data_IF_741405196469
#
_entry.id   IF_741405196469
#
_cell.length_a   1.000
_cell.length_b   1.000
_cell.length_c   1.000
_cell.angle_alpha   90.00
_cell.angle_beta   90.00
_cell.angle_gamma   90.00
#
_symmetry.space_group_name_H-M   'P 1'
#
loop_
_entity.id
_entity.type
_entity.pdbx_description
1 polymer ?
#
# COMPACT_ATOMS: atom_id res chain seq x y z
N UNK A 1 23.89 41.42 -14.47
CA UNK A 1 24.92 41.69 -15.32
C UNK A 1 25.23 42.88 -15.93
N UNK A 2 25.96 43.25 -16.52
CA UNK A 2 26.17 45.01 -16.61
C UNK A 2 26.77 45.12 -17.82
N UNK A 3 26.27 46.44 -18.86
CA UNK A 3 26.73 46.37 -20.50
C UNK A 3 27.07 47.92 -20.37
N UNK A 4 27.85 48.57 -21.36
CA UNK A 4 28.28 49.64 -21.13
C UNK A 4 27.99 50.37 -22.66
N UNK A 5 27.34 51.20 -23.74
CA UNK A 5 27.70 52.33 -24.83
C UNK A 5 28.45 52.81 -25.01
N UNK A 6 28.95 53.19 -25.65
CA UNK A 6 29.79 54.12 -26.40
C UNK A 6 29.41 55.60 -26.43
N UNK A 7 27.83 55.69 -26.66
CA UNK A 7 27.32 57.04 -26.90
C UNK A 7 26.82 57.54 -25.82
N UNK A 8 26.83 56.58 -24.69
CA UNK A 8 26.62 56.37 -23.23
C UNK A 8 24.88 57.01 -23.42
N UNK A 9 24.29 55.61 -24.91
CA UNK A 9 22.55 55.94 -24.40
C UNK A 9 22.11 54.94 -23.74
N UNK A 10 20.75 54.79 -23.00
CA UNK A 10 19.94 54.49 -21.93
C UNK A 10 19.66 52.56 -22.37
N UNK A 11 20.92 52.02 -21.35
CA UNK A 11 20.48 50.51 -21.52
C UNK A 11 19.19 50.12 -21.29
N UNK A 12 18.72 48.83 -21.98
CA UNK A 12 17.78 48.32 -21.57
C UNK A 12 17.82 46.68 -21.64
N UNK A 13 17.52 46.31 -20.21
CA UNK A 13 17.59 44.39 -20.28
C UNK A 13 16.64 43.48 -20.86
N UNK A 14 16.65 42.80 -21.50
CA UNK A 14 15.32 41.47 -21.79
C UNK A 14 16.31 40.17 -20.85
N UNK A 15 15.11 39.36 -20.79
CA UNK A 15 15.74 37.82 -20.94
C UNK A 15 14.76 36.86 -22.10
N UNK A 16 16.04 36.36 -22.49
CA UNK A 16 15.27 34.94 -23.52
C UNK A 16 16.05 33.47 -23.40
N UNK A 17 15.40 32.87 -23.44
CA UNK A 17 15.84 31.45 -23.72
C UNK A 17 15.04 30.82 -22.92
N UNK A 18 15.61 28.96 -22.82
CA UNK A 18 14.46 28.17 -22.16
C UNK A 18 13.69 28.13 -20.54
N UNK A 19 15.03 28.55 -19.55
CA UNK A 19 14.76 29.25 -18.45
C UNK A 19 13.49 30.49 -18.12
N UNK A 20 13.79 30.96 -18.83
CA UNK A 20 13.88 32.79 -18.90
C UNK A 20 12.46 32.86 -18.11
N UNK A 21 11.73 32.11 -18.14
CA UNK A 21 9.84 31.90 -17.24
C UNK A 21 10.35 32.16 -15.84
N UNK A 22 11.76 31.24 -15.04
CA UNK A 22 11.79 31.21 -13.76
C UNK A 22 12.51 32.78 -13.21
N UNK A 23 12.88 33.41 -13.94
CA UNK A 23 14.13 34.58 -14.02
C UNK A 23 13.20 35.93 -14.23
N UNK A 24 13.31 37.40 -13.65
CA UNK A 24 12.77 38.54 -13.81
C UNK A 24 14.12 39.29 -14.08
N UNK A 25 14.28 40.13 -14.76
CA UNK A 25 15.13 41.26 -14.91
C UNK A 25 15.08 42.91 -14.42
N UNK A 26 15.72 43.17 -13.49
CA UNK A 26 15.29 45.26 -13.54
C UNK A 26 16.16 45.16 -15.02
N UNK A 27 14.75 46.22 -15.72
CA UNK A 27 15.42 46.64 -17.20
C UNK A 27 16.19 47.64 -17.35
N UNK A 28 16.45 48.83 -16.69
CA UNK A 28 17.70 49.69 -16.11
C UNK A 28 18.99 49.08 -15.82
N UNK A 29 18.61 48.66 -15.19
CA UNK A 29 20.59 47.84 -14.12
C UNK A 29 20.78 46.14 -15.08
N UNK A 30 19.76 45.41 -15.39
CA UNK A 30 20.44 44.03 -15.80
C UNK A 30 20.52 43.27 -14.18
N UNK A 31 19.94 43.70 -13.33
CA UNK A 31 19.77 42.99 -12.37
C UNK A 31 18.76 41.64 -12.72
N UNK A 32 19.56 40.58 -12.43
CA UNK A 32 18.33 39.50 -12.40
C UNK A 32 18.03 38.72 -10.91
N UNK A 33 16.85 38.63 -10.82
CA UNK A 33 15.61 37.97 -9.89
C UNK A 33 15.01 37.04 -9.99
N UNK A 34 15.12 36.02 -8.96
CA UNK A 34 14.65 34.52 -9.08
C UNK A 34 12.64 35.53 -8.97
N UNK A 35 11.41 34.43 -10.06
CA UNK A 35 10.20 34.87 -9.72
C UNK A 35 9.78 34.33 -8.58
N UNK A 36 10.05 33.19 -8.09
CA UNK A 36 10.12 32.37 -6.80
C UNK A 36 11.11 31.70 -6.31
N UNK A 37 10.88 30.77 -5.32
CA UNK A 37 12.39 29.93 -5.07
C UNK A 37 12.08 28.79 -5.49
N UNK A 38 13.35 28.56 -6.14
CA UNK A 38 14.27 28.21 -6.90
C UNK A 38 14.25 26.41 -6.45
N UNK A 39 13.91 25.27 -6.58
CA UNK A 39 13.57 23.87 -6.09
C UNK A 39 14.87 23.49 -6.94
N UNK A 40 15.81 22.90 -5.81
CA UNK A 40 17.20 22.01 -6.54
C UNK A 40 16.67 20.49 -6.64
N UNK A 41 15.47 19.85 -6.28
CA UNK A 41 15.16 18.86 -6.34
C UNK A 41 14.49 17.96 -7.98
N UNK A 42 13.96 19.47 -8.17
CA UNK A 42 13.08 19.24 -9.75
C UNK A 42 14.23 19.52 -10.35
N UNK A 43 14.87 21.00 -10.55
CA UNK A 43 15.87 21.50 -11.33
C UNK A 43 17.06 21.93 -10.94
N UNK A 44 18.14 21.63 -11.18
CA UNK A 44 19.29 22.48 -10.73
C UNK A 44 20.20 23.13 -11.55
N UNK A 45 20.20 22.93 -12.74
CA UNK A 45 20.30 23.96 -13.74
C UNK A 45 19.61 24.85 -14.50
N UNK A 46 19.62 25.86 -14.41
CA UNK A 46 19.07 27.11 -15.26
C UNK A 46 20.04 27.59 -16.27
N UNK A 47 19.71 28.20 -17.57
CA UNK A 47 20.60 29.18 -18.72
C UNK A 47 19.24 29.88 -18.83
N UNK A 48 20.00 31.16 -18.83
CA UNK A 48 19.02 32.01 -19.37
C UNK A 48 20.15 33.22 -20.31
N UNK A 49 19.31 33.88 -20.64
CA UNK A 49 20.34 34.58 -21.80
C UNK A 49 19.72 36.10 -21.85
N UNK A 50 21.26 36.72 -21.09
CA UNK A 50 20.58 38.34 -20.89
C UNK A 50 20.92 39.35 -22.28
N UNK A 51 19.99 39.67 -22.71
CA UNK A 51 19.90 40.45 -24.02
C UNK A 51 20.11 41.99 -23.33
N UNK A 52 20.95 43.25 -24.36
CA UNK A 52 21.02 44.71 -23.76
C UNK A 52 20.51 44.83 -25.20
N UNK A 53 19.86 46.29 -25.41
CA UNK A 53 19.85 46.90 -25.94
C UNK A 53 20.00 48.44 -25.73
N UNK A 54 20.67 49.76 -27.07
CA UNK A 54 20.57 50.99 -26.43
C UNK A 54 18.96 51.62 -26.89
N UNK A 55 18.44 50.88 -27.90
CA UNK A 55 17.18 51.25 -28.92
C UNK A 55 17.68 51.89 -29.94
N UNK A 56 18.66 52.09 -30.26
CA UNK A 56 18.86 52.30 -31.77
C UNK A 56 19.82 51.86 -32.68
N UNK A 57 19.79 50.66 -32.17
CA UNK A 57 20.02 49.18 -32.94
C UNK A 57 21.31 48.64 -32.65
N UNK A 58 21.94 48.96 -31.38
CA UNK A 58 23.10 48.30 -30.73
C UNK A 58 22.03 46.90 -29.73
N UNK A 59 23.06 45.93 -29.88
CA UNK A 59 22.40 44.67 -29.14
C UNK A 59 23.52 44.03 -28.49
N UNK A 60 23.86 43.66 -27.54
CA UNK A 60 24.80 42.48 -26.97
C UNK A 60 23.60 41.35 -26.32
N UNK A 61 24.42 40.40 -25.91
CA UNK A 61 24.16 39.14 -25.37
C UNK A 61 24.98 38.45 -24.39
N UNK A 62 24.46 37.89 -22.89
CA UNK A 62 25.59 37.08 -22.56
C UNK A 62 24.46 36.15 -22.46
N UNK A 63 25.14 34.85 -21.90
CA UNK A 63 24.09 33.33 -21.70
C UNK A 63 25.14 33.56 -20.44
N UNK A 64 24.15 32.96 -19.06
CA UNK A 64 23.88 32.94 -17.92
C UNK A 64 23.23 31.46 -17.47
N UNK A 65 24.53 30.44 -16.95
CA UNK A 65 24.28 29.36 -16.04
C UNK A 65 24.45 29.63 -14.79
N UNK A 66 23.69 29.45 -14.10
CA UNK A 66 22.86 29.33 -12.90
C UNK A 66 22.67 27.72 -11.91
N UNK A 67 23.86 27.82 -11.28
CA UNK A 67 23.52 26.62 -10.73
C UNK A 67 23.28 26.77 -9.08
N UNK A 68 21.93 25.66 -9.48
CA UNK A 68 20.86 25.97 -7.58
C UNK A 68 22.02 24.95 -7.07
N UNK A 69 21.88 24.88 -6.22
CA UNK A 69 22.96 23.94 -5.04
C UNK A 69 22.02 23.71 -4.11
N UNK A 70 22.19 22.48 -4.10
CA UNK A 70 21.16 21.64 -2.67
C UNK A 70 21.14 22.71 -1.64
N UNK A 71 20.43 23.38 -0.67
CA UNK A 71 20.94 23.64 0.60
C UNK A 71 19.94 22.41 1.04
N UNK A 72 20.82 21.42 2.18
CA UNK A 72 19.93 20.00 3.01
C UNK A 72 19.50 21.13 4.08
N UNK A 73 18.26 20.92 3.58
CA UNK A 73 17.19 21.93 5.78
C UNK A 73 17.06 20.64 6.28
N UNK A 74 18.52 20.03 6.83
CA UNK A 74 18.23 19.67 8.35
C UNK A 74 17.29 20.53 9.27
N UNK A 75 16.24 19.61 9.82
CA UNK A 75 15.93 20.59 11.14
C UNK A 75 16.59 21.02 12.03
N UNK A 76 16.99 22.11 12.43
CA UNK A 76 17.75 22.75 13.57
C UNK A 76 17.22 21.83 15.14
N UNK A 77 18.73 21.36 15.83
CA UNK A 77 18.59 20.65 16.67
C UNK A 77 17.62 21.70 17.39
N UNK A 78 17.66 22.39 18.14
CA UNK A 78 17.02 23.18 18.89
C UNK A 78 15.31 23.05 18.70
N UNK A 79 15.03 22.62 17.55
CA UNK A 79 13.26 22.70 17.08
C UNK A 79 13.20 21.05 17.78
N UNK A 80 13.87 20.43 17.29
CA UNK A 80 13.68 18.79 17.32
C UNK A 80 13.21 18.56 18.98
N UNK A 81 12.79 17.61 19.35
CA UNK A 81 12.07 17.00 20.42
C UNK A 81 13.58 16.90 21.52
N UNK A 82 13.81 17.59 22.65
CA UNK A 82 14.65 17.31 23.13
C UNK A 82 15.55 16.26 23.77
N UNK A 83 15.03 14.96 23.59
CA UNK A 83 15.86 13.70 23.63
C UNK A 83 16.49 13.40 21.93
N UNK A 84 15.78 13.57 21.52
CA UNK A 84 15.73 13.19 20.45
C UNK A 84 17.38 14.45 19.84
N UNK A 85 17.27 15.57 20.43
CA UNK A 85 18.78 16.65 19.95
C UNK A 85 19.73 15.86 20.92
N UNK A 86 19.43 15.09 22.07
CA UNK A 86 20.61 14.79 22.90
C UNK A 86 21.08 13.14 22.72
N UNK A 87 20.33 12.53 21.78
CA UNK A 87 20.68 11.47 21.47
C UNK A 87 21.74 11.55 20.00
N UNK A 88 21.44 13.30 19.25
CA UNK A 88 22.30 13.21 17.75
C UNK A 88 23.82 13.85 18.91
N UNK A 89 23.13 14.72 20.10
CA UNK A 89 24.45 15.45 20.62
C UNK A 89 25.60 14.06 21.25
N UNK A 90 25.23 13.03 21.49
CA UNK A 90 26.09 11.97 22.04
C UNK A 90 26.56 11.29 21.16
N UNK A 91 26.49 11.23 19.84
CA UNK A 91 26.88 10.31 18.73
C UNK A 91 28.28 11.69 18.24
N UNK A 92 28.04 12.49 18.60
CA UNK A 92 28.67 14.22 18.14
C UNK A 92 29.90 14.72 19.56
N UNK A 93 30.45 13.28 19.82
CA UNK A 93 30.84 13.29 20.82
C UNK A 93 32.61 14.62 20.56
N UNK A 94 32.60 15.41 19.35
CA UNK A 94 33.46 16.48 19.33
C UNK A 94 32.62 17.69 19.49
N UNK A 95 31.34 18.20 19.36
CA UNK A 95 30.90 19.27 19.63
C UNK A 95 30.41 19.14 21.39
N UNK A 96 30.58 20.24 21.70
CA UNK A 96 29.53 20.46 23.60
C UNK A 96 28.66 21.28 23.13
N UNK A 97 28.66 22.04 22.05
CA UNK A 97 27.36 23.18 21.94
C UNK A 97 26.93 22.42 21.01
N UNK A 98 24.94 22.66 21.18
CA UNK A 98 24.29 22.56 19.77
C UNK A 98 24.20 23.22 18.73
N UNK A 99 24.63 25.27 19.14
CA UNK A 99 24.91 25.76 17.61
C UNK A 99 25.66 25.43 17.19
N UNK A 100 26.89 24.71 17.44
CA UNK A 100 28.03 24.51 16.67
C UNK A 100 27.67 23.27 15.66
N UNK A 101 26.52 22.45 15.85
CA UNK A 101 26.39 21.57 14.88
C UNK A 101 26.01 21.22 13.58
N UNK A 102 26.68 21.46 12.66
CA UNK A 102 26.91 21.91 11.25
C UNK A 102 25.42 20.43 10.51
N UNK A 103 25.17 20.98 9.00
CA UNK A 103 24.96 19.68 8.58
C UNK A 103 26.12 18.19 8.16
N UNK A 104 27.15 18.74 8.19
CA UNK A 104 28.22 17.57 7.74
C UNK A 104 28.34 16.99 9.11
N UNK A 105 28.22 17.61 10.15
CA UNK A 105 28.28 16.52 11.44
C UNK A 105 27.20 15.63 11.28
N UNK A 106 25.89 15.93 11.15
CA UNK A 106 24.79 15.07 10.81
C UNK A 106 25.24 13.94 9.86
N UNK A 107 26.15 14.23 8.84
CA UNK A 107 26.39 12.80 8.00
C UNK A 107 27.26 11.96 8.35
N UNK A 108 27.89 12.19 9.55
CA UNK A 108 27.96 11.12 10.77
C UNK A 108 27.61 10.28 11.57
N UNK A 109 26.35 10.72 11.69
CA UNK A 109 25.70 9.97 12.75
C UNK A 109 25.32 8.81 11.94
N UNK A 110 25.18 7.55 12.82
CA UNK A 110 24.87 6.09 12.30
C UNK A 110 24.07 5.43 13.04
N UNK A 111 23.71 6.16 14.57
CA UNK A 111 22.82 5.32 15.67
C UNK A 111 22.37 6.29 16.37
N UNK A 112 20.64 6.43 16.59
CA UNK A 112 20.00 7.17 17.34
C UNK A 112 19.33 5.90 18.25
N UNK A 113 19.78 6.43 19.34
CA UNK A 113 19.38 5.68 20.70
C UNK A 113 18.77 6.59 21.51
N UNK A 114 17.32 6.53 21.48
CA UNK A 114 16.57 7.29 23.03
C UNK A 114 15.73 6.46 23.65
N UNK A 115 16.14 4.75 23.89
CA UNK A 115 15.84 3.91 24.88
C UNK A 115 15.22 3.86 26.47
N UNK A 116 14.19 4.22 27.29
CA UNK A 116 13.83 4.65 28.35
C UNK A 116 13.90 5.73 28.65
N UNK A 117 14.07 7.06 28.09
CA UNK A 117 13.90 8.46 28.06
C UNK A 117 12.78 8.93 28.51
N UNK A 118 11.40 8.32 28.51
CA UNK A 118 10.19 8.10 28.96
C UNK A 118 9.67 9.26 27.85
N UNK A 119 9.80 9.39 26.75
CA UNK A 119 9.55 9.83 25.81
C UNK A 119 7.96 9.39 25.17
N UNK A 120 7.32 10.76 24.90
CA UNK A 120 5.75 10.83 25.32
C UNK A 120 5.34 11.30 23.94
N UNK A 121 6.22 12.08 22.92
CA UNK A 121 6.13 12.91 21.82
C UNK A 121 7.52 12.25 20.84
N UNK A 122 6.88 12.56 19.94
CA UNK A 122 8.04 12.73 18.62
C UNK A 122 7.21 14.23 17.52
N UNK A 123 8.08 14.72 17.16
CA UNK A 123 7.94 15.80 16.15
C UNK A 123 8.03 15.70 14.81
N UNK A 124 7.40 15.98 13.47
CA UNK A 124 7.58 16.20 12.37
C UNK A 124 8.98 16.77 12.41
N UNK A 125 9.92 16.61 11.40
CA UNK A 125 11.15 16.55 11.32
C UNK A 125 12.19 16.51 12.29
N UNK A 126 11.42 15.60 13.54
CA UNK A 126 12.83 15.37 14.71
C UNK A 126 13.83 14.54 13.62
N UNK A 127 13.76 13.06 12.80
CA UNK A 127 14.65 13.05 11.91
C UNK A 127 15.33 13.79 10.96
N UNK A 128 15.05 15.03 10.34
CA UNK A 128 15.35 15.09 9.56
C UNK A 128 16.41 15.67 9.10
N UNK A 129 16.99 15.11 8.01
CA UNK A 129 18.59 15.25 7.84
C UNK A 129 19.48 14.64 8.19
N UNK A 130 19.07 13.15 8.40
CA UNK A 130 19.99 12.33 9.14
C UNK A 130 19.88 10.74 8.49
N UNK A 131 20.46 11.54 7.04
CA UNK A 131 20.18 10.25 6.23
C UNK A 131 21.36 9.07 6.29
N UNK A 132 22.34 9.22 7.28
CA UNK A 132 23.25 8.42 7.28
C UNK A 132 23.08 7.24 8.44
N UNK A 133 21.87 7.49 9.04
CA UNK A 133 21.28 7.00 10.32
C UNK A 133 20.60 5.54 9.76
N UNK A 134 21.76 4.56 10.72
CA UNK A 134 21.44 3.00 10.24
C UNK A 134 20.48 2.71 11.25
N UNK A 135 20.51 2.76 12.42
CA UNK A 135 20.33 2.27 13.39
C UNK A 135 19.33 3.40 14.37
N UNK A 136 17.88 2.96 14.29
CA UNK A 136 17.20 3.47 15.58
C UNK A 136 16.22 3.08 16.28
N UNK A 137 16.68 3.62 17.91
CA UNK A 137 16.18 2.67 18.81
C UNK A 137 15.61 3.69 19.63
N UNK A 138 13.83 3.43 19.77
CA UNK A 138 13.30 4.06 20.66
C UNK A 138 12.44 3.40 21.68
N UNK A 139 12.82 2.33 21.62
CA UNK A 139 12.64 1.19 22.77
C UNK A 139 11.87 1.43 24.71
N UNK A 140 10.79 1.37 25.16
CA UNK A 140 10.59 1.41 26.50
C UNK A 140 10.30 2.66 26.71
N UNK A 141 9.28 3.79 25.85
CA UNK A 141 9.17 4.74 25.91
C UNK A 141 7.21 4.79 26.21
N UNK A 142 7.00 5.66 25.90
CA UNK A 142 5.35 6.32 26.13
C UNK A 142 4.47 6.71 24.98
N UNK A 143 5.69 7.05 23.83
CA UNK A 143 4.85 7.25 22.11
C UNK A 143 3.64 6.69 22.13
N UNK A 144 2.47 7.47 21.87
CA UNK A 144 1.55 6.84 21.16
C UNK A 144 0.31 6.61 20.05
N UNK A 145 0.86 8.08 19.02
CA UNK A 145 1.93 7.99 17.93
C UNK A 145 2.77 8.76 17.41
N UNK A 146 3.02 8.67 15.83
CA UNK A 146 3.97 9.27 15.35
C UNK A 146 3.30 9.88 14.64
N UNK A 147 4.29 10.76 13.76
CA UNK A 147 4.38 11.93 12.93
C UNK A 147 4.71 11.34 11.75
N UNK A 148 3.47 10.96 10.82
CA UNK A 148 3.67 10.89 9.25
C UNK A 148 5.28 10.68 8.55
N UNK A 149 5.51 11.95 9.12
CA UNK A 149 6.95 11.92 7.72
C UNK A 149 8.32 11.54 8.52
N UNK A 150 8.34 10.79 9.93
CA UNK A 150 9.48 11.21 11.01
C UNK A 150 10.41 10.73 10.46
N UNK A 151 10.20 9.13 9.06
CA UNK A 151 10.91 8.76 8.91
C UNK A 151 11.39 9.25 7.37
N UNK A 152 11.11 9.95 6.52
CA UNK A 152 11.38 10.54 5.33
C UNK A 152 13.18 10.86 5.52
N UNK A 153 13.54 11.02 3.87
CA UNK A 153 14.73 10.85 3.66
C UNK A 153 15.61 9.94 4.19
N UNK A 154 15.61 8.90 5.48
CA UNK A 154 16.23 7.93 6.37
C UNK A 154 16.52 6.83 5.25
N UNK A 155 16.99 6.70 3.98
CA UNK A 155 17.00 6.12 2.68
C UNK A 155 18.27 4.58 3.33
N UNK A 156 18.87 5.13 4.28
CA UNK A 156 19.91 4.11 4.66
C UNK A 156 19.92 3.74 6.25
N UNK A 157 18.57 3.36 6.42
CA UNK A 157 18.04 3.15 7.64
C UNK A 157 17.54 1.60 7.88
N UNK A 158 18.46 0.78 8.54
CA UNK A 158 18.37 -0.69 8.43
C UNK A 158 17.56 -1.27 9.69
N UNK A 159 16.90 -0.72 11.00
CA UNK A 159 16.60 -1.28 12.09
C UNK A 159 15.80 0.15 12.07
N UNK A 160 15.06 -0.09 12.79
CA UNK A 160 13.79 0.19 13.33
C UNK A 160 13.26 -0.46 15.08
N UNK A 161 13.17 0.28 16.16
CA UNK A 161 12.97 -0.47 17.39
C UNK A 161 12.15 0.48 18.31
N UNK A 162 10.38 0.32 18.13
CA UNK A 162 10.04 0.91 18.72
C UNK A 162 9.11 -0.15 19.93
N UNK A 163 9.64 -0.99 20.01
CA UNK A 163 9.38 -2.15 21.32
C UNK A 163 8.80 -1.50 22.40
N UNK A 164 7.66 -2.19 22.70
CA UNK A 164 7.21 -1.18 24.30
C UNK A 164 6.88 0.07 24.30
N UNK A 165 6.03 0.51 23.46
CA UNK A 165 5.54 1.85 23.60
C UNK A 165 4.17 2.07 23.82
N UNK A 166 3.22 2.70 23.41
CA UNK A 166 1.78 2.75 23.84
C UNK A 166 1.02 3.07 21.94
N UNK A 167 1.82 2.91 20.90
CA UNK A 167 1.43 2.99 19.72
C UNK A 167 0.16 2.48 19.57
N UNK A 168 -1.14 2.97 19.29
CA UNK A 168 -1.90 2.64 18.93
C UNK A 168 -2.77 2.33 17.52
N UNK A 169 -1.71 3.01 16.83
CA UNK A 169 -2.10 2.72 15.02
C UNK A 169 -0.90 3.55 14.14
N UNK A 170 -0.39 3.25 13.39
CA UNK A 170 0.84 3.79 12.40
C UNK A 170 -0.10 4.75 10.69
N UNK A 171 0.84 5.29 10.98
CA UNK A 171 0.32 6.25 9.38
C UNK A 171 0.56 5.17 8.44
N UNK A 172 -0.27 5.34 7.00
CA UNK A 172 -0.45 4.42 5.88
C UNK A 172 0.96 4.07 5.83
N UNK A 173 1.63 5.47 5.27
CA UNK A 173 3.03 5.23 4.37
C UNK A 173 4.15 5.49 5.34
N UNK A 174 4.09 5.68 6.46
CA UNK A 174 5.54 5.57 7.76
C UNK A 174 6.78 5.17 7.28
N UNK A 175 6.46 4.33 6.34
CA UNK A 175 7.82 3.54 6.18
C UNK A 175 8.43 3.55 4.45
N UNK A 176 7.54 4.35 3.84
CA UNK A 176 7.87 4.85 2.45
C UNK A 176 9.28 4.75 2.00
N UNK A 177 9.81 4.26 1.06
CA UNK A 177 10.63 4.71 0.43
C UNK A 177 12.10 4.32 1.80
N UNK A 178 12.06 3.56 2.81
CA UNK A 178 13.40 2.95 3.63
C UNK A 178 13.82 1.48 2.92
N UNK A 179 14.35 1.56 1.85
CA UNK A 179 14.33 0.82 1.05
C UNK A 179 15.56 -0.64 1.51
N UNK A 180 16.39 0.13 2.67
CA UNK A 180 17.58 -0.80 3.35
C UNK A 180 16.89 -1.10 4.65
N UNK A 181 15.64 -0.93 4.93
CA UNK A 181 15.11 -1.66 6.67
C UNK A 181 14.74 -2.63 6.21
N UNK A 182 15.41 -3.41 7.28
CA UNK A 182 15.71 -4.81 7.36
C UNK A 182 14.88 -5.44 9.07
N UNK A 183 14.96 -5.23 9.24
CA UNK A 183 14.54 -5.29 11.21
C UNK A 183 13.64 -4.04 11.42
N UNK A 184 12.70 -4.76 11.94
CA UNK A 184 10.99 -3.48 12.37
C UNK A 184 10.94 -4.31 13.74
N UNK A 185 11.16 -3.79 14.87
CA UNK A 185 10.34 -4.42 15.93
C UNK A 185 9.25 -3.33 16.42
N UNK A 186 7.86 -3.88 16.33
CA UNK A 186 6.73 -3.04 17.07
C UNK A 186 6.40 -3.76 17.95
N UNK A 187 6.89 -4.72 18.64
CA UNK A 187 6.01 -5.62 20.02
C UNK A 187 5.93 -4.70 20.81
N UNK A 188 4.99 -5.29 21.33
CA UNK A 188 4.76 -4.66 23.17
C UNK A 188 3.77 -3.24 23.19
N UNK A 189 3.16 -2.93 21.68
CA UNK A 189 2.43 -1.39 21.50
C UNK A 189 1.11 -2.13 22.16
N UNK A 190 0.07 -0.77 21.39
CA UNK A 190 -1.81 -0.92 21.51
C UNK A 190 -1.77 -1.13 20.17
N UNK A 191 -1.34 -1.89 18.72
CA UNK A 191 -1.89 -1.74 17.72
C UNK A 191 -3.02 -2.73 17.78
N UNK A 192 -4.03 -2.04 17.38
CA UNK A 192 -5.47 -3.09 16.99
C UNK A 192 -5.55 -3.66 15.74
N UNK A 193 -5.09 -2.77 14.56
CA UNK A 193 -5.10 -2.92 13.04
C UNK A 193 -3.72 -2.47 12.59
N UNK A 194 -3.07 -2.65 11.38
CA UNK A 194 -2.28 -2.16 10.73
C UNK A 194 -3.01 -1.74 9.08
N UNK A 195 -2.38 -0.60 8.60
CA UNK A 195 -2.59 0.30 6.97
C UNK A 195 -2.44 -1.24 6.12
N UNK A 196 -3.37 -1.21 4.92
CA UNK A 196 -3.46 -2.11 3.65
C UNK A 196 -1.36 -1.71 2.96
N UNK A 197 -0.77 -2.28 2.49
CA UNK A 197 0.46 -2.35 2.09
C UNK A 197 1.78 -1.54 3.51
N UNK A 198 1.24 -1.43 4.62
CA UNK A 198 2.41 -0.87 5.28
C UNK A 198 4.16 -1.56 5.07
N UNK A 199 3.88 -2.34 4.91
CA UNK A 199 5.41 -2.90 4.17
C UNK A 199 5.79 -3.19 2.99
N UNK A 200 5.04 -2.75 1.78
CA UNK A 200 5.34 -2.44 0.65
C UNK A 200 7.02 -2.37 0.49
N UNK A 201 7.62 -2.89 -0.59
CA UNK A 201 8.85 -2.26 -1.22
C UNK A 201 9.97 -2.54 0.55
N UNK A 202 9.58 -2.96 1.43
CA UNK A 202 10.73 -3.17 2.39
C UNK A 202 11.55 -4.49 2.24
N UNK A 203 12.98 -4.99 2.48
CA UNK A 203 13.67 -5.92 2.07
C UNK A 203 13.75 -6.69 4.00
N UNK A 204 12.51 -6.32 4.59
CA UNK A 204 12.47 -7.04 5.79
C UNK A 204 12.86 -8.56 6.34
N UNK A 205 14.11 -8.28 7.07
CA UNK A 205 14.16 -9.86 7.42
C UNK A 205 13.48 -10.09 8.72
N UNK A 206 13.53 -8.97 9.63
CA UNK A 206 12.70 -9.57 10.84
C UNK A 206 11.51 -8.58 11.30
N UNK A 207 10.28 -8.73 11.35
CA UNK A 207 8.94 -8.45 11.59
C UNK A 207 8.54 -8.79 13.34
N UNK A 208 8.63 -8.01 14.11
CA UNK A 208 8.21 -8.11 15.29
C UNK A 208 7.15 -7.28 15.90
N UNK A 209 5.47 -8.43 15.54
CA UNK A 209 4.31 -7.04 15.64
C UNK A 209 3.78 -8.29 17.24
N UNK A 210 4.26 -8.94 17.83
CA UNK A 210 3.84 -9.86 19.09
C UNK A 210 3.62 -8.77 20.76
N UNK A 211 2.47 -8.78 21.13
CA UNK A 211 2.16 -8.40 22.28
C UNK A 211 1.61 -7.07 21.93
N UNK A 212 0.45 -7.03 20.44
CA UNK A 212 -0.48 -5.93 20.04
C UNK A 212 -1.86 -6.15 20.51
N UNK A 213 -2.44 -5.67 20.09
CA UNK A 213 -4.06 -6.12 20.03
C UNK A 213 -4.81 -6.04 18.93
N UNK A 214 -4.08 -6.42 17.68
CA UNK A 214 -4.51 -6.88 16.04
C UNK A 214 -5.44 -8.24 16.22
N UNK A 215 -6.80 -7.57 15.40
CA UNK A 215 -7.59 -8.29 15.58
C UNK A 215 -7.66 -9.35 14.11
N UNK A 216 -6.94 -8.56 13.25
CA UNK A 216 -6.81 -9.57 12.29
C UNK A 216 -5.33 -8.82 11.00
N UNK A 217 -5.32 -9.32 10.13
CA UNK A 217 -4.17 -8.78 9.02
C UNK A 217 -4.74 -8.77 7.90
N UNK A 218 -4.11 -7.00 7.61
CA UNK A 218 -4.62 -6.92 6.23
C UNK A 218 -4.33 -7.87 4.73
N UNK A 219 -5.18 -7.59 3.70
CA UNK A 219 -4.96 -8.30 2.20
C UNK A 219 -3.25 -8.42 2.01
N UNK A 220 -2.51 -8.98 1.49
CA UNK A 220 -1.23 -8.50 1.00
C UNK A 220 0.18 -7.93 2.11
N UNK A 221 -0.35 -8.32 3.31
CA UNK A 221 0.55 -7.90 4.20
C UNK A 221 1.88 -7.99 4.25
N UNK A 222 2.20 -9.06 3.90
CA UNK A 222 3.18 -9.93 3.70
C UNK A 222 4.11 -10.30 2.23
N UNK A 223 2.93 -9.53 1.34
CA UNK A 223 3.94 -9.08 0.03
C UNK A 223 4.90 -8.85 -0.28
N UNK A 224 5.79 -9.47 -1.19
CA UNK A 224 6.86 -8.89 -1.36
C UNK A 224 8.35 -8.73 -0.36
N UNK A 225 7.99 -9.38 1.12
CA UNK A 225 9.10 -9.62 1.96
C UNK A 225 9.45 -11.35 2.04
N UNK A 226 9.93 -11.14 0.92
CA UNK A 226 10.85 -12.67 0.38
C UNK A 226 12.02 -12.67 1.24
N UNK A 227 12.40 -11.84 1.84
CA UNK A 227 13.72 -11.87 2.90
C UNK A 227 13.30 -12.36 4.26
N UNK A 228 12.13 -12.22 4.76
CA UNK A 228 11.53 -12.00 5.84
C UNK A 228 11.99 -13.32 6.92
N UNK A 229 12.63 -13.56 7.63
CA UNK A 229 13.60 -15.09 8.40
C UNK A 229 13.35 -14.41 9.77
N UNK A 230 12.47 -13.94 10.48
CA UNK A 230 11.47 -14.00 11.45
C UNK A 230 10.40 -13.14 11.97
N UNK A 231 9.49 -13.98 12.29
CA UNK A 231 8.20 -13.09 12.10
C UNK A 231 7.56 -13.69 13.42
N UNK A 232 7.15 -12.48 13.96
CA UNK A 232 6.17 -12.76 15.74
C UNK A 232 5.08 -12.04 15.61
N UNK A 233 3.72 -12.95 15.84
CA UNK A 233 2.22 -12.17 16.04
C UNK A 233 1.92 -12.56 17.30
N UNK A 234 2.54 -12.93 18.08
CA UNK A 234 2.18 -14.10 19.62
C UNK A 234 1.49 -12.99 20.53
N UNK A 235 0.32 -13.32 21.31
CA UNK A 235 0.28 -12.37 22.06
C UNK A 235 -0.88 -11.25 21.29
N UNK A 236 -1.35 -11.24 20.20
CA UNK A 236 -2.46 -10.44 19.64
C UNK A 236 -3.84 -10.86 20.19
N UNK A 237 -4.88 -9.63 20.50
CA UNK A 237 -6.42 -10.20 20.62
C UNK A 237 -6.96 -11.09 19.59
N UNK A 238 -6.21 -11.88 18.65
CA UNK A 238 -6.53 -13.07 18.01
C UNK A 238 -5.36 -13.62 17.87
N UNK A 239 -5.34 -14.38 18.85
CA UNK A 239 -4.12 -15.84 18.88
C UNK A 239 -4.65 -17.02 19.14
N UNK A 240 -3.94 -17.75 18.04
CA UNK A 240 -2.69 -18.03 16.78
C UNK A 240 -4.10 -16.91 15.55
N UNK A 241 -2.91 -16.00 15.26
CA UNK A 241 -3.92 -15.34 14.21
C UNK A 241 -3.94 -15.77 12.81
N UNK A 242 -5.46 -15.71 12.19
CA UNK A 242 -5.66 -16.54 11.40
C UNK A 242 -5.10 -15.80 10.10
N UNK A 243 -4.39 -17.02 9.32
CA UNK A 243 -3.89 -16.84 7.65
C UNK A 243 -5.08 -17.57 6.81
N UNK A 244 -5.77 -16.84 6.04
CA UNK A 244 -7.05 -17.62 5.49
C UNK A 244 -6.19 -17.57 4.15
N UNK A 245 -6.37 -19.13 3.40
CA UNK A 245 -6.04 -19.68 2.28
C UNK A 245 -6.83 -20.30 1.38
N UNK A 246 -6.71 -19.78 0.55
CA UNK A 246 -8.03 -20.14 -0.67
C UNK A 246 -7.48 -20.72 -1.92
N UNK A 247 -8.33 -21.51 -2.71
CA UNK A 247 -7.90 -21.52 -4.40
C UNK A 247 -8.55 -20.79 -5.48
N UNK A 248 -7.76 -20.20 -6.19
CA UNK A 248 -8.47 -19.03 -7.24
C UNK A 248 -8.69 -20.04 -8.60
N UNK A 249 -9.49 -19.79 -9.15
CA UNK A 249 -9.30 -20.78 -10.79
C UNK A 249 -8.91 -19.58 -11.53
N UNK A 250 -7.96 -19.99 -12.44
CA UNK A 250 -7.42 -19.04 -13.29
C UNK A 250 -7.97 -19.34 -14.81
N UNK A 251 -8.37 -20.70 -15.06
CA UNK A 251 -9.24 -20.70 -16.14
C UNK A 251 -9.65 -22.55 -16.00
N UNK A 252 -10.78 -22.46 -16.82
CA UNK A 252 -11.25 -24.22 -16.85
C UNK A 252 -10.29 -25.27 -16.30
N UNK A 253 -10.56 -25.83 -15.17
CA UNK A 253 -9.18 -27.04 -14.81
C UNK A 253 -8.36 -26.65 -13.73
N UNK A 254 -8.23 -25.21 -14.14
CA UNK A 254 -6.99 -24.79 -13.56
C UNK A 254 -6.81 -23.81 -12.53
N UNK A 255 -6.04 -24.05 -11.26
CA UNK A 255 -6.37 -23.52 -10.24
C UNK A 255 -5.08 -22.84 -9.62
N UNK A 256 -4.90 -21.84 -8.95
CA UNK A 256 -3.51 -21.37 -7.98
C UNK A 256 -4.01 -21.40 -6.59
N UNK A 257 -2.90 -21.79 -5.60
CA UNK A 257 -3.48 -21.33 -4.60
C UNK A 257 -3.17 -19.74 -3.90
N UNK A 258 -3.66 -19.31 -2.74
CA UNK A 258 -3.55 -18.07 -2.77
C UNK A 258 -3.77 -17.70 -0.76
N UNK A 259 -2.68 -16.96 -0.17
CA UNK A 259 -2.73 -16.92 0.78
C UNK A 259 -2.97 -15.20 1.20
N UNK A 260 -4.17 -15.03 1.35
CA UNK A 260 -4.93 -13.96 1.27
C UNK A 260 -4.10 -12.31 2.39
N UNK A 261 -3.22 -12.49 2.90
CA UNK A 261 -2.32 -11.79 3.58
C UNK A 261 -0.57 -11.78 3.34
N UNK A 262 -0.22 -12.57 2.23
CA UNK A 262 0.42 -13.08 1.57
C UNK A 262 1.56 -14.27 2.60
N UNK A 263 2.57 -15.05 2.09
CA UNK A 263 2.89 -15.95 2.61
C UNK A 263 4.04 -15.63 3.55
N UNK A 264 4.17 -15.67 4.95
CA UNK A 264 5.43 -14.94 5.49
C UNK A 264 6.50 -16.42 5.67
N UNK A 265 6.55 -17.45 5.23
CA UNK A 265 7.24 -18.29 4.18
C UNK A 265 7.27 -19.55 3.33
N UNK A 266 7.57 -19.86 2.59
CA UNK A 266 7.05 -20.65 1.55
C UNK A 266 5.76 -22.21 2.53
N UNK A 267 4.46 -21.71 2.27
CA UNK A 267 3.44 -22.60 2.33
C UNK A 267 3.34 -23.88 1.84
N UNK A 268 3.35 -24.82 2.05
CA UNK A 268 2.81 -25.60 1.60
C UNK A 268 1.15 -26.49 1.93
N UNK A 269 0.67 -26.31 0.54
CA UNK A 269 -1.17 -26.81 1.15
C UNK A 269 -0.90 -27.49 0.17
N UNK A 270 -1.86 -28.96 0.97
CA UNK A 270 -2.12 -30.03 0.39
C UNK A 270 -3.51 -29.86 -0.81
N UNK A 271 -3.81 -30.75 -1.37
CA UNK A 271 -4.73 -30.04 -2.38
C UNK A 271 -5.85 -31.60 -2.74
N UNK A 272 -6.75 -31.51 -2.55
CA UNK A 272 -7.66 -33.00 -2.87
C UNK A 272 -8.99 -32.35 -3.99
N UNK A 273 -8.67 -33.54 -4.66
CA UNK A 273 -9.73 -33.59 -5.84
C UNK A 273 -11.06 -34.63 -5.79
N UNK A 274 -11.99 -34.47 -5.84
CA UNK A 274 -12.81 -35.21 -5.94
C UNK A 274 -13.70 -35.13 -7.38
N UNK A 275 -14.07 -36.90 -7.86
CA UNK A 275 -14.61 -36.63 -8.97
C UNK A 275 -13.36 -36.40 -10.36
N UNK A 276 -12.20 -36.50 -9.89
CA UNK A 276 -11.46 -35.71 -10.82
C UNK A 276 -10.04 -36.36 -10.34
N UNK A 277 -8.72 -35.56 -10.89
CA UNK A 277 -7.42 -36.06 -11.12
C UNK A 277 -6.56 -34.83 -10.95
N UNK A 278 -5.47 -34.47 -10.71
CA UNK A 278 -4.36 -33.50 -10.72
C UNK A 278 -3.43 -34.02 -12.16
N UNK A 279 -3.28 -33.54 -13.03
CA UNK A 279 -2.73 -33.89 -13.79
C UNK A 279 -1.12 -34.48 -14.42
N UNK A 280 -0.52 -34.08 -13.15
CA UNK A 280 0.85 -33.95 -12.88
C UNK A 280 1.01 -35.12 -11.84
N UNK A 281 -0.05 -35.36 -11.21
CA UNK A 281 -0.36 -36.46 -10.05
C UNK A 281 0.60 -35.23 -8.47
N UNK A 282 0.48 -34.12 -8.77
CA UNK A 282 0.95 -33.41 -7.22
C UNK A 282 -0.38 -33.85 -6.13
N UNK A 283 0.50 -33.67 -4.85
CA UNK A 283 -0.31 -33.69 -3.86
C UNK A 283 -0.47 -32.38 -2.88
N UNK A 284 0.06 -31.68 -3.43
CA UNK A 284 0.15 -30.19 -2.59
C UNK A 284 0.85 -28.90 -3.78
N UNK A 285 0.43 -27.59 -3.21
CA UNK A 285 0.97 -26.65 -4.12
C UNK A 285 1.35 -25.86 -2.78
N UNK A 286 2.20 -24.93 -3.28
CA UNK A 286 3.17 -24.27 -2.75
C UNK A 286 2.67 -22.35 -3.47
N UNK A 287 2.92 -21.62 -2.03
CA UNK A 287 3.07 -20.34 -2.13
C UNK A 287 3.89 -20.03 -1.59
N UNK A 288 5.43 -19.57 -2.40
CA UNK A 288 6.29 -19.21 -2.53
C UNK A 288 6.01 -17.90 -1.06
N UNK A 289 7.72 -18.03 -0.21
CA UNK A 289 7.99 -16.73 1.06
C UNK A 289 7.54 -15.12 -0.03
N UNK A 290 7.05 -14.08 0.46
CA UNK A 290 6.89 -13.06 0.15
C UNK A 290 5.66 -12.62 -1.04
N UNK A 291 5.01 -13.93 -1.34
CA UNK A 291 3.81 -14.24 -2.45
C UNK A 291 2.23 -14.04 -2.14
N UNK A 292 1.29 -14.22 -2.36
CA UNK A 292 0.05 -14.16 -2.34
C UNK A 292 -0.41 -14.99 -3.29
N UNK A 293 -0.07 -15.31 -4.18
CA UNK A 293 -0.41 -16.21 -5.11
C UNK A 293 0.27 -17.48 -4.93
N UNK A 294 0.55 -19.07 -5.56
CA UNK A 294 0.93 -19.69 -6.21
C UNK A 294 1.98 -19.53 -7.40
N UNK A 295 3.14 -20.02 -7.78
CA UNK A 295 3.82 -19.85 -9.07
C UNK A 295 3.49 -20.78 -9.81
N UNK A 296 2.77 -22.13 -9.05
CA UNK A 296 2.64 -23.26 -10.43
C UNK A 296 1.20 -22.77 -10.48
N UNK A 297 0.51 -23.76 -11.53
CA UNK A 297 -1.16 -23.80 -11.66
C UNK A 297 -1.18 -25.46 -11.86
N UNK A 298 -2.05 -26.01 -10.61
CA UNK A 298 -2.93 -26.56 -10.48
C UNK A 298 -3.66 -27.27 -11.79
N UNK A 299 -3.48 -28.21 -12.23
CA UNK A 299 -4.48 -28.11 -13.67
C UNK A 299 -5.03 -29.60 -13.07
N UNK A 300 -6.68 -29.60 -13.22
CA UNK A 300 -7.66 -30.80 -12.84
C UNK A 300 -8.30 -30.82 -13.71
N UNK A 301 -8.22 -32.46 -14.14
CA UNK A 301 -8.76 -33.18 -15.28
C UNK A 301 -10.14 -34.20 -14.29
N UNK A 302 -11.32 -33.94 -14.97
CA UNK A 302 -12.43 -34.71 -15.01
C UNK A 302 -12.08 -36.23 -15.02
N UNK A 303 -12.40 -37.18 -13.98
CA UNK A 303 -12.62 -38.85 -14.27
C UNK A 303 -13.75 -39.17 -15.48
N UNK A 304 -12.87 -40.14 -16.14
CA UNK A 304 -13.69 -40.37 -17.35
C UNK A 304 -14.86 -41.31 -16.67
N UNK A 305 -16.20 -41.19 -16.96
CA UNK A 305 -17.29 -41.68 -16.65
C UNK A 305 -18.09 -40.81 -15.38
N UNK A 306 -17.18 -39.99 -14.84
CA UNK A 306 -18.11 -39.28 -13.47
C UNK A 306 -19.07 -38.67 -14.74
N UNK A 307 -20.15 -38.66 -13.34
CA UNK A 307 -21.38 -36.96 -14.32
C UNK A 307 -21.42 -35.94 -12.99
N UNK A 308 -20.40 -36.39 -12.23
CA UNK A 308 -20.59 -34.91 -10.80
C UNK A 308 -20.17 -34.25 -10.90
N UNK A 309 -20.31 -33.60 -10.37
CA UNK A 309 -18.89 -32.26 -10.16
C UNK A 309 -17.96 -32.31 -9.62
N UNK A 310 -17.24 -31.83 -10.44
CA UNK A 310 -15.50 -32.03 -9.86
C UNK A 310 -14.90 -31.35 -9.03
N UNK A 311 -14.93 -31.63 -7.69
CA UNK A 311 -14.42 -30.68 -6.50
C UNK A 311 -13.26 -30.36 -5.79
N UNK A 312 -12.39 -29.21 -6.06
CA UNK A 312 -11.13 -28.87 -5.95
C UNK A 312 -10.92 -28.27 -4.82
N UNK A 313 -10.59 -29.21 -3.25
CA UNK A 313 -10.25 -28.16 -2.09
C UNK A 313 -9.19 -28.38 -1.77
N UNK A 314 -8.89 -27.52 -0.84
CA UNK A 314 -7.44 -27.72 0.16
C UNK A 314 -7.64 -28.67 1.56
N UNK A 315 -6.68 -29.55 1.23
CA UNK A 315 -6.63 -30.87 2.29
C UNK A 315 -6.61 -30.35 4.02
N UNK A 316 -6.22 -31.13 5.06
CA UNK A 316 -5.83 -31.00 5.86
C UNK A 316 -4.41 -29.92 6.30
N UNK A 317 -5.04 -28.92 6.81
CA UNK A 317 -4.24 -27.57 6.73
C UNK A 317 -3.18 -28.42 7.74
N UNK A 318 -2.04 -27.75 7.29
CA UNK A 318 -0.74 -28.70 8.30
C UNK A 318 -0.73 -27.64 9.88
N UNK A 319 -0.62 -28.17 10.43
CA UNK A 319 -0.18 -27.69 12.09
C UNK A 319 1.05 -26.85 11.84
N UNK A 320 2.24 -27.35 11.17
CA UNK A 320 3.69 -26.10 10.88
C UNK A 320 3.53 -26.22 9.39
N UNK A 321 2.99 -24.74 9.09
CA UNK A 321 3.20 -24.97 7.71
C UNK A 321 3.70 -24.88 6.38
N UNK A 322 4.79 -24.59 7.24
CA UNK A 322 6.35 -24.51 6.57
C UNK A 322 7.17 -26.16 6.01
N UNK A 323 7.91 -25.93 5.29
CA UNK A 323 8.52 -27.33 4.41
C UNK A 323 9.67 -27.74 5.72
N UNK A 324 9.77 -29.25 5.35
CA UNK A 324 10.95 -29.52 6.67
C UNK A 324 12.66 -29.10 5.76
N UNK A 325 12.57 -28.64 5.07
CA UNK A 325 13.93 -27.85 4.43
C UNK A 325 14.30 -26.51 5.15
N UNK A 326 13.36 -25.93 5.90
CA UNK A 326 13.47 -24.94 6.64
C UNK A 326 14.45 -25.18 7.80
N UNK A 327 15.55 -25.82 8.53
CA UNK A 327 16.02 -26.46 9.32
C UNK A 327 16.85 -25.51 10.15
N UNK A 328 16.88 -24.33 10.02
CA UNK A 328 17.82 -23.41 10.59
C UNK A 328 17.47 -22.55 11.46
N UNK A 329 16.13 -22.06 11.85
CA UNK A 329 15.58 -21.11 12.90
C UNK A 329 14.42 -21.93 13.45
N UNK A 330 13.98 -22.64 14.70
CA UNK A 330 12.57 -23.23 15.04
C UNK A 330 11.87 -22.06 15.12
N UNK A 331 10.70 -22.12 14.37
CA UNK A 331 9.77 -21.42 14.05
C UNK A 331 8.36 -22.18 14.19
N UNK A 332 8.55 -22.82 15.65
CA UNK A 332 7.38 -23.15 16.49
C UNK A 332 6.34 -22.42 17.09
N UNK A 333 6.35 -21.31 16.77
CA UNK A 333 5.24 -20.83 17.31
C UNK A 333 5.20 -18.75 17.19
N UNK A 334 5.26 -18.56 15.58
CA UNK A 334 5.15 -17.54 14.92
C UNK A 334 3.67 -17.06 14.70
N UNK A 335 2.89 -17.63 15.55
CA UNK A 335 1.87 -16.53 16.62
C UNK A 335 0.78 -16.71 15.47
N UNK A 336 0.55 -17.52 14.89
CA UNK A 336 -0.57 -17.63 13.55
C UNK A 336 -0.80 -18.92 13.33
N UNK A 337 -2.35 -19.34 12.53
CA UNK A 337 -2.42 -20.74 12.18
C UNK A 337 -2.82 -20.26 10.46
N UNK A 338 -3.12 -21.36 9.60
CA UNK A 338 -3.53 -21.47 8.34
C UNK A 338 -5.28 -21.58 9.18
N UNK A 339 -6.02 -21.08 8.19
CA UNK A 339 -7.79 -20.87 8.24
C UNK A 339 -7.58 -21.07 6.73
N UNK A 340 -9.24 -22.31 6.33
CA UNK A 340 -9.65 -22.14 4.95
C UNK A 340 -10.36 -20.99 4.78
N UNK A 341 -10.54 -20.60 4.01
CA UNK A 341 -11.75 -19.72 3.49
C UNK A 341 -13.03 -20.27 3.13
N UNK A 342 -14.11 -19.59 3.35
CA UNK A 342 -15.84 -19.96 3.75
C UNK A 342 -15.62 -20.65 2.21
N UNK A 343 -15.23 -19.96 1.12
CA UNK A 343 -15.59 -20.22 -0.71
C UNK A 343 -14.95 -21.62 -1.02
N UNK A 344 -14.36 -22.22 -0.06
CA UNK A 344 -13.90 -23.97 -0.17
C UNK A 344 -14.88 -25.01 -0.03
N UNK A 345 -14.95 -26.44 -0.54
CA UNK A 345 -14.67 -26.22 -1.94
C UNK A 345 -14.91 -25.25 -3.18
N UNK A 346 -13.98 -25.34 -4.57
CA UNK A 346 -14.47 -24.99 -5.52
C UNK A 346 -14.92 -26.10 -6.50
N UNK A 347 -15.98 -25.71 -6.55
CA UNK A 347 -16.30 -26.91 -7.51
C UNK A 347 -15.92 -26.14 -8.93
N UNK A 348 -15.70 -27.13 -9.95
CA UNK A 348 -15.38 -26.90 -11.45
C UNK A 348 -15.70 -27.95 -12.16
N UNK A 349 -15.68 -27.76 -13.04
CA UNK A 349 -16.28 -28.58 -14.28
C UNK A 349 -17.63 -28.71 -14.20
N UNK A 350 -18.67 -28.03 -14.78
CA UNK A 350 -19.92 -28.93 -14.83
C UNK A 350 -19.95 -29.73 -15.92
N UNK A 351 -20.78 -30.88 -15.18
CA UNK A 351 -21.29 -32.14 -16.09
C UNK A 351 -21.31 -31.78 -18.23
N UNK A 352 -21.09 -32.68 -18.70
CA UNK A 352 -20.87 -32.54 -19.85
C UNK A 352 -22.21 -32.31 -20.39
N UNK A 353 -22.61 -31.20 -21.00
CA UNK A 353 -23.75 -30.79 -22.02
C UNK A 353 -24.55 -32.26 -22.59
N UNK A 354 -25.34 -32.73 -21.94
CA UNK A 354 -26.16 -33.85 -22.60
C UNK A 354 -27.18 -34.49 -21.48
N UNK A 355 -27.22 -34.59 -20.44
CA UNK A 355 -27.88 -35.19 -19.39
C UNK A 355 -28.86 -34.45 -19.11
N UNK A 356 -30.35 -34.88 -18.66
CA UNK A 356 -31.66 -34.14 -18.35
C UNK A 356 -31.23 -33.18 -16.74
N UNK A 357 -31.05 -32.15 -16.55
CA UNK A 357 -30.80 -32.12 -15.43
C UNK A 357 -32.27 -32.11 -14.60
N UNK A 358 -32.38 -32.79 -13.00
CA UNK A 358 -33.55 -32.08 -12.28
C UNK A 358 -33.05 -30.53 -11.81
N UNK A 359 -34.31 -29.68 -11.87
CA UNK A 359 -34.12 -28.25 -12.18
C UNK A 359 -32.52 -27.62 -10.72
N UNK A 360 -31.89 -26.94 -11.14
CA UNK A 360 -31.38 -25.93 -10.22
C UNK A 360 -32.84 -24.72 -10.22
N UNK A 361 -33.43 -24.48 -9.18
CA UNK A 361 -34.52 -23.84 -8.56
C UNK A 361 -33.71 -22.25 -9.53
N UNK A 362 -34.43 -22.08 -10.82
CA UNK A 362 -34.62 -20.91 -11.13
C UNK A 362 -35.48 -19.78 -10.35
N UNK A 363 -34.67 -18.77 -9.83
CA UNK A 363 -36.10 -17.70 -9.04
C UNK A 363 -36.92 -17.60 -9.85
N UNK A 364 -38.30 -17.56 -9.49
CA UNK A 364 -39.56 -17.59 -9.87
C UNK A 364 -39.92 -16.00 -9.95
N UNK A 365 -38.70 -14.77 -9.38
CA UNK A 365 -38.67 -13.82 -9.45
C UNK A 365 -37.19 -12.97 -9.80
N UNK A 366 -37.52 -12.02 -10.41
CA UNK A 366 -36.35 -11.26 -10.44
C UNK A 366 -36.37 -10.22 -9.49
N UNK A 367 -35.24 -10.17 -8.38
CA UNK A 367 -35.14 -9.61 -7.52
C UNK A 367 -33.63 -8.42 -6.82
N UNK A 368 -33.91 -7.70 -6.38
CA UNK A 368 -32.92 -6.81 -6.16
C UNK A 368 -32.79 -6.81 -4.69
N UNK A 369 -31.54 -7.26 -4.00
CA UNK A 369 -31.43 -8.06 -2.57
C UNK A 369 -30.63 -6.93 -1.54
N UNK A 370 -30.74 -6.77 -0.57
CA UNK A 370 -29.77 -5.89 0.18
C UNK A 370 -28.20 -6.25 0.21
N UNK A 371 -27.45 -5.51 -0.30
CA UNK A 371 -26.04 -4.95 -0.03
C UNK A 371 -25.69 -5.79 1.22
N UNK A 372 -24.00 -6.47 0.78
CA UNK A 372 -23.31 -7.10 2.21
C UNK A 372 -22.14 -6.52 1.96
N UNK A 373 -20.93 -6.17 3.29
CA UNK A 373 -21.38 -5.62 4.42
C UNK A 373 -22.70 -4.98 4.68
N UNK A 374 -23.44 -4.63 5.32
CA UNK A 374 -24.23 -3.54 5.62
C UNK A 374 -24.67 -3.21 7.18
N UNK A 375 -24.46 -2.23 7.21
CA UNK A 375 -24.04 -0.92 7.08
C UNK A 375 -22.64 -0.68 7.19
N UNK A 376 -21.37 -1.22 7.14
CA UNK A 376 -19.78 -0.91 7.61
C UNK A 376 -19.25 -1.48 6.75
N UNK A 377 -18.83 -0.58 5.74
CA UNK A 377 -17.52 -1.00 4.59
C UNK A 377 -17.90 0.32 2.96
N UNK A 378 -16.98 1.11 2.77
CA UNK A 378 -16.70 1.55 1.02
C UNK A 378 -17.07 0.66 0.55
N UNK A 379 -16.43 -0.85 0.77
CA UNK A 379 -16.44 -1.99 -0.24
C UNK A 379 -18.19 -2.96 -0.16
N UNK A 380 -18.81 -2.84 -1.00
CA UNK A 380 -19.88 -3.37 -0.51
C UNK A 380 -20.13 -4.38 -2.12
N UNK A 381 -20.38 -5.64 -1.51
CA UNK A 381 -21.14 -6.47 -2.37
C UNK A 381 -22.55 -6.36 -2.59
N UNK A 382 -23.24 -6.26 -3.50
CA UNK A 382 -24.59 -5.78 -3.50
C UNK A 382 -25.38 -7.26 -4.61
N UNK A 383 -26.01 -7.99 -3.96
CA UNK A 383 -26.98 -9.29 -4.32
C UNK A 383 -28.25 -8.59 -5.41
N UNK A 384 -28.24 -10.07 -5.81
CA UNK A 384 -29.32 -9.98 -7.03
C UNK A 384 -29.99 -11.28 -7.27
N UNK A 385 -30.77 -11.55 -7.93
CA UNK A 385 -31.60 -12.48 -8.38
C UNK A 385 -32.23 -12.68 -9.45
N UNK A 386 -31.91 -13.69 -10.63
CA UNK A 386 -32.38 -13.49 -11.79
C UNK A 386 -33.43 -14.31 -12.06
N UNK A 387 -35.08 -14.36 -12.49
CA UNK A 387 -35.52 -15.05 -13.23
C UNK A 387 -35.59 -15.67 -14.23
N UNK A 388 -35.19 -15.04 -15.32
CA UNK A 388 -34.38 -15.03 -16.95
C UNK A 388 -33.55 -14.15 -17.17
N UNK A 389 -32.80 -14.54 -18.28
CA UNK A 389 -31.71 -14.18 -18.65
C UNK A 389 -31.95 -12.74 -19.19
N UNK A 390 -31.01 -11.86 -18.57
CA UNK A 390 -30.89 -10.45 -18.87
C UNK A 390 -29.74 -9.59 -18.79
N UNK A 391 -29.61 -8.58 -19.63
CA UNK A 391 -28.54 -7.50 -19.48
C UNK A 391 -29.11 -6.73 -17.98
N UNK A 392 -27.58 -6.67 -17.07
CA UNK A 392 -27.78 -6.12 -15.78
C UNK A 392 -26.60 -4.82 -15.54
N UNK A 393 -27.34 -3.98 -15.17
CA UNK A 393 -26.64 -2.37 -15.08
C UNK A 393 -27.16 -2.39 -13.66
N UNK A 394 -26.02 -1.73 -12.58
CA UNK A 394 -26.24 -1.21 -11.86
C UNK A 394 -25.66 0.49 -11.48
N UNK A 395 -26.42 1.32 -11.16
CA UNK A 395 -26.05 2.87 -11.37
C UNK A 395 -26.14 3.36 -9.88
N UNK A 396 -25.45 4.07 -9.10
CA UNK A 396 -25.25 4.37 -7.79
C UNK A 396 -24.86 5.83 -8.19
N UNK A 397 -25.99 6.59 -7.26
CA UNK A 397 -26.44 7.88 -7.18
C UNK A 397 -26.00 8.61 -5.48
N UNK A 398 -25.77 9.73 -5.85
CA UNK A 398 -25.65 10.75 -4.61
C UNK A 398 -26.77 11.03 -3.90
N UNK A 399 -27.08 11.68 -3.18
CA UNK A 399 -28.59 12.58 -2.41
C UNK A 399 -29.29 13.41 -3.29
N UNK A 400 -28.12 13.99 -4.27
CA UNK A 400 -28.96 15.15 -5.35
C UNK A 400 -28.66 14.23 -6.90
N UNK A 401 -29.22 13.08 -6.67
CA UNK A 401 -29.33 12.23 -7.74
C UNK A 401 -28.61 12.37 -9.06
N UNK A 402 -27.33 12.95 -8.80
CA UNK A 402 -26.20 12.81 -9.77
C UNK A 402 -25.53 11.34 -10.22
N UNK A 403 -25.06 10.91 -10.63
CA UNK A 403 -24.50 9.55 -10.98
C UNK A 403 -23.11 9.67 -10.51
N UNK A 404 -22.88 8.73 -9.60
CA UNK A 404 -21.30 8.30 -8.98
C UNK A 404 -21.07 7.72 -9.38
N UNK A 405 -21.54 6.47 -9.68
CA UNK A 405 -20.78 5.13 -10.70
C UNK A 405 -21.79 4.43 -11.39
N UNK A 406 -21.23 3.77 -12.26
CA UNK A 406 -22.08 3.02 -13.70
C UNK A 406 -21.44 1.82 -13.45
N UNK A 407 -21.97 0.47 -13.08
CA UNK A 407 -21.60 -0.88 -13.31
C UNK A 407 -22.26 -1.77 -14.20
N UNK A 408 -21.57 -1.77 -15.37
CA UNK A 408 -22.19 -2.74 -16.61
C UNK A 408 -22.04 -4.05 -16.00
N UNK A 409 -22.50 -4.81 -15.97
CA UNK A 409 -22.58 -6.25 -15.52
C UNK A 409 -22.86 -7.56 -16.36
N UNK A 410 -23.10 -6.62 -17.30
CA UNK A 410 -23.56 -7.29 -18.74
C UNK A 410 -24.24 -8.26 -18.93
N UNK A 411 -24.86 -9.08 -20.01
CA UNK A 411 -25.41 -10.03 -20.08
C UNK A 411 -25.27 -11.31 -19.16
N UNK A 412 -26.35 -11.64 -18.18
CA UNK A 412 -26.29 -12.47 -17.10
C UNK A 412 -27.37 -13.83 -17.34
N UNK A 413 -27.10 -14.62 -17.08
CA UNK A 413 -28.23 -15.71 -17.24
C UNK A 413 -29.21 -15.79 -15.77
N UNK A 414 -30.36 -16.58 -16.19
CA UNK A 414 -31.15 -16.61 -14.72
C UNK A 414 -30.66 -17.79 -14.28
N UNK A 415 -30.80 -16.95 -12.34
CA UNK A 415 -29.81 -17.55 -11.13
C UNK A 415 -29.81 -16.23 -10.15
N UNK A 416 -29.04 -17.27 -8.80
CA UNK A 416 -28.72 -16.34 -7.88
C UNK A 416 -27.48 -16.19 -7.73
N UNK A 417 -27.18 -14.49 -7.66
CA UNK A 417 -26.35 -13.63 -7.58
C UNK A 417 -25.37 -12.90 -6.02
N UNK A 418 -25.76 -13.75 -4.84
CA UNK A 418 -25.69 -13.34 -3.72
C UNK A 418 -24.63 -14.03 -2.54
N UNK A 419 -23.19 -14.71 -3.70
CA UNK A 419 -21.97 -15.08 -2.97
C UNK A 419 -21.00 -13.29 -2.96
N UNK A 420 -20.01 -13.38 -2.92
CA UNK A 420 -19.09 -12.56 -3.40
C UNK A 420 -18.87 -12.66 -4.69
N UNK A 421 -18.38 -13.22 -4.85
CA UNK A 421 -17.78 -14.04 -6.73
C UNK A 421 -18.97 -13.52 -7.19
N UNK A 422 -20.29 -13.37 -7.17
CA UNK A 422 -21.06 -13.31 -8.15
C UNK A 422 -21.99 -11.74 -7.96
N UNK A 423 -22.37 -11.51 -7.39
CA UNK A 423 -22.73 -10.07 -6.66
C UNK A 423 -22.05 -9.15 -7.63
N UNK A 424 -23.03 -8.15 -7.95
CA UNK A 424 -22.16 -6.82 -7.80
C UNK A 424 -21.33 -6.22 -6.78
N UNK A 425 -20.19 -6.16 -6.99
CA UNK A 425 -19.03 -5.54 -6.52
C UNK A 425 -18.70 -3.94 -6.57
N UNK A 426 -18.73 -3.18 -6.06
CA UNK A 426 -18.39 -1.87 -5.60
C UNK A 426 -17.20 -1.57 -4.66
N UNK A 427 -16.13 -0.73 -5.48
CA UNK A 427 -15.16 -0.47 -4.17
C UNK A 427 -15.03 0.92 -3.57
N UNK A 428 -16.09 1.67 -3.74
CA UNK A 428 -16.28 2.50 -2.70
C UNK A 428 -15.85 4.07 -3.70
N UNK A 429 -15.58 3.74 -5.01
CA UNK A 429 -15.23 5.03 -5.87
C UNK A 429 -16.30 5.49 -6.81
N UNK A 430 -16.38 6.85 -6.94
CA UNK A 430 -16.69 7.25 -8.18
C UNK A 430 -16.48 6.84 -9.64
N UNK A 431 -16.74 7.48 -10.67
CA UNK A 431 -16.54 7.09 -12.03
C UNK A 431 -14.86 7.91 -12.45
N UNK A 432 -14.17 8.58 -11.58
CA UNK A 432 -13.15 9.29 -11.62
C UNK A 432 -11.92 8.16 -10.91
N UNK A 433 -12.57 7.58 -10.17
CA UNK A 433 -11.75 6.53 -9.25
C UNK A 433 -11.43 6.91 -7.59
N UNK A 434 -12.01 8.20 -7.21
CA UNK A 434 -11.78 8.72 -6.19
C UNK A 434 -12.69 8.13 -5.14
N UNK A 435 -12.29 8.07 -3.86
CA UNK A 435 -13.29 7.45 -2.57
C UNK A 435 -14.28 8.45 -2.12
N UNK A 436 -15.43 7.25 -2.71
CA UNK A 436 -16.30 8.86 -2.54
C UNK A 436 -16.76 8.79 -0.12
N UNK A 437 -17.37 10.05 -0.08
CA UNK A 437 -17.19 10.45 1.03
C UNK A 437 -18.60 9.64 1.54
N UNK A 438 -17.83 9.70 2.83
CA UNK A 438 -19.42 9.43 4.44
C UNK A 438 -20.77 9.68 3.71
N UNK A 439 -21.82 8.91 3.44
CA UNK A 439 -23.26 9.50 3.40
C UNK A 439 -24.14 8.41 2.98
N UNK A 440 -25.11 9.29 2.55
CA UNK A 440 -26.19 8.47 1.78
C UNK A 440 -26.08 8.11 0.63
N UNK A 441 -26.07 7.06 -0.48
CA UNK A 441 -26.07 6.60 -1.76
C UNK A 441 -27.00 6.35 -2.35
N UNK A 442 -27.96 6.37 -3.25
CA UNK A 442 -29.11 5.72 -3.94
C UNK A 442 -28.38 4.61 -4.94
N UNK A 443 -28.65 3.23 -5.03
CA UNK A 443 -28.48 2.48 -5.88
C UNK A 443 -29.20 1.85 -6.42
N UNK A 444 -29.51 2.06 -7.61
CA UNK A 444 -30.23 1.36 -8.76
C UNK A 444 -30.13 0.55 -9.54
N UNK A 445 -30.69 -0.99 -9.51
CA UNK A 445 -30.50 -2.12 -10.09
C UNK A 445 -31.83 -2.21 -11.14
N UNK A 446 -30.80 -2.31 -12.85
CA UNK A 446 -31.65 -2.58 -13.89
C UNK A 446 -30.95 -4.32 -14.26
N UNK A 447 -32.24 -5.06 -14.73
CA UNK A 447 -32.30 -6.10 -15.26
C UNK A 447 -33.34 -6.79 -16.16
N UNK A 448 -32.99 -6.25 -17.66
CA UNK A 448 -34.25 -6.34 -18.53
C UNK A 448 -35.36 -5.06 -18.22
N UNK A 449 -36.14 -5.38 -17.83
CA UNK A 449 -37.35 -4.61 -17.87
C UNK A 449 -37.67 -4.61 -15.97
N UNK A 450 -36.85 -4.84 -15.48
CA UNK A 450 -36.87 -4.61 -14.08
C UNK A 450 -36.46 -4.18 -13.72
N UNK A 451 -36.52 -3.18 -12.90
CA UNK A 451 -35.70 -2.19 -12.13
C UNK A 451 -36.15 -2.25 -10.78
N UNK A 452 -35.33 -1.43 -10.19
CA UNK A 452 -35.05 -1.31 -8.10
C UNK A 452 -34.64 -0.68 -8.14
N UNK A 453 -34.53 0.45 -7.12
CA UNK A 453 -34.26 1.62 -6.31
C UNK A 453 -33.83 1.16 -4.74
N UNK A 454 -32.61 1.13 -4.00
CA UNK A 454 -32.35 0.86 -2.64
C UNK A 454 -31.63 2.58 -2.24
N UNK A 455 -31.45 2.75 -1.30
CA UNK A 455 -30.70 3.16 -0.15
C UNK A 455 -29.40 2.32 0.36
N UNK A 456 -28.28 2.45 0.16
CA UNK A 456 -27.15 2.82 0.56
C UNK A 456 -26.30 3.62 1.79
N UNK A 457 -26.25 3.15 2.73
CA UNK A 457 -25.33 4.00 3.58
C UNK A 457 -23.54 3.63 3.67
N UNK A 458 -23.35 4.63 3.35
CA UNK A 458 -21.75 4.28 3.07
C UNK A 458 -20.61 4.63 4.70
N UNK A 459 -20.59 4.56 5.62
CA UNK A 459 -19.52 5.00 6.67
C UNK A 459 -18.48 4.43 6.49
N UNK A 460 -17.64 5.56 6.51
CA UNK A 460 -15.66 5.57 6.47
C UNK A 460 -15.22 5.34 7.82
#
# INVERSE_FOLDING_TARGET
>A
VSATDQDNDPLTYTLEGVDAEAFGIVSTSGQLQTKAALDYETQFIYDVSVVVSDGNGGNDRIDVTIYVTDVFEATPLRERTPAVTAAIMSELEWIDNVDDVTEYDLLSVRLINMSGHSLTTLKSGDFSGLDWVRLLYIPSNSLESLPEDIFDGLILLETINLTSNSLESLPEDIFDGLSNLENLYLASNSLESLPGGIFDGLPLEVLDLGSNSLTSLPDGLFSGLSNLGFLRLQHNATHPMPLTVSLKKVAEGQFKATVHSGAPAPIELPVSVTNGSISDGATSIIVPAGQVESDVTLTVTRTAGTTAPVSVNIGTLPVRPFSTLWVMRPFSNSGYRLVKSEDLPLEVIPAIAGAPNAPAQVPKVTAFLPNYPNPFNPETWIPYQLAKPSDVTLTIYNMKGNIVRQLALGHKPAGLYQSRTRAAYWDGRNGLGEKVATGVYFCTFKAGDFTATRKMLILK
#
